data_IF_460758750324
#
_entry.id   IF_460758750324
#
_cell.length_a   1.000
_cell.length_b   1.000
_cell.length_c   1.000
_cell.angle_alpha   90.00
_cell.angle_beta   90.00
_cell.angle_gamma   90.00
#
_symmetry.space_group_name_H-M   'P 1'
#
loop_
_entity.id
_entity.type
_entity.pdbx_description
1 polymer ?
#
# COMPACT_ATOMS: atom_id res chain seq x y z
N UNK A 1 -10.31 11.63 -14.28
CA UNK A 1 -9.59 12.09 -14.98
C UNK A 1 -8.71 10.92 -15.80
N UNK A 2 -9.24 9.98 -16.89
CA UNK A 2 -8.37 9.01 -17.17
C UNK A 2 -7.83 9.17 -18.36
N UNK A 3 -6.51 9.77 -18.38
CA UNK A 3 -5.43 9.76 -19.76
C UNK A 3 -4.95 8.89 -20.47
N UNK A 4 -5.53 7.32 -20.05
CA UNK A 4 -4.81 6.57 -20.94
C UNK A 4 -5.36 5.16 -21.00
N UNK A 5 -6.79 5.15 -21.44
CA UNK A 5 -6.93 4.43 -22.18
C UNK A 5 -7.38 4.15 -23.90
N UNK A 6 -6.94 5.32 -24.24
CA UNK A 6 -7.58 5.26 -25.76
C UNK A 6 -6.46 5.25 -26.87
N UNK A 7 -5.72 4.26 -26.61
CA UNK A 7 -4.49 4.03 -26.88
C UNK A 7 -4.21 2.06 -27.98
N UNK A 8 -5.11 1.74 -27.27
CA UNK A 8 -5.14 -0.07 -27.24
C UNK A 8 -5.97 -0.35 -27.99
N UNK A 9 -6.15 -1.68 -28.46
CA UNK A 9 -7.30 -2.26 -29.10
C UNK A 9 -8.26 -3.39 -28.00
N UNK A 10 -9.20 -2.16 -27.32
CA UNK A 10 -9.59 -2.92 -26.34
C UNK A 10 -10.69 -4.44 -26.41
N UNK A 11 -10.90 -4.88 -27.64
CA UNK A 11 -11.99 -5.14 -28.29
C UNK A 11 -10.68 -6.48 -29.42
N UNK A 12 -10.21 -6.36 -29.27
CA UNK A 12 -9.39 -7.58 -29.56
C UNK A 12 -10.18 -8.59 -29.69
N UNK A 13 -10.47 -9.22 -29.05
CA UNK A 13 -10.84 -10.74 -28.68
C UNK A 13 -11.51 -11.12 -29.79
N UNK A 14 -12.69 -9.61 -29.71
CA UNK A 14 -13.72 -10.23 -30.87
C UNK A 14 -13.66 -9.99 -32.23
N UNK A 15 -12.28 -9.91 -32.88
CA UNK A 15 -11.75 -9.18 -34.30
C UNK A 15 -10.90 -10.57 -35.05
N UNK A 16 -11.21 -10.57 -36.45
CA UNK A 16 -10.06 -11.69 -37.20
C UNK A 16 -9.00 -11.63 -36.54
N UNK A 17 -7.70 -11.81 -36.84
CA UNK A 17 -5.94 -11.91 -35.79
C UNK A 17 -5.15 -11.28 -37.36
N UNK A 18 -6.11 -10.73 -38.81
CA UNK A 18 -5.67 -10.32 -39.68
C UNK A 18 -6.06 -8.32 -39.30
N UNK A 19 -6.93 -8.18 -38.70
CA UNK A 19 -7.61 -7.45 -38.68
C UNK A 19 -6.53 -6.70 -37.28
N UNK A 20 -6.27 -7.70 -36.26
CA UNK A 20 -5.20 -6.79 -35.38
C UNK A 20 -3.87 -6.67 -35.69
N UNK A 21 -3.87 -7.69 -36.32
CA UNK A 21 -2.41 -7.59 -36.83
C UNK A 21 -1.94 -6.31 -37.70
N UNK A 22 -3.20 -6.12 -38.67
CA UNK A 22 -2.76 -4.62 -39.72
C UNK A 22 -3.36 -3.62 -38.47
N UNK A 23 -3.67 -3.62 -37.52
CA UNK A 23 -3.95 -2.21 -36.97
C UNK A 23 -2.57 -2.01 -35.43
N UNK A 24 -1.78 -3.04 -35.66
CA UNK A 24 -0.60 -2.75 -34.52
C UNK A 24 0.45 -3.01 -35.85
N UNK A 25 0.29 -3.04 -37.49
CA UNK A 25 1.46 -3.12 -38.21
C UNK A 25 2.26 -3.73 -38.31
N UNK A 26 1.41 -5.27 -37.61
CA UNK A 26 2.80 -6.14 -37.84
C UNK A 26 2.50 -7.51 -38.47
N UNK A 27 3.70 -7.78 -39.59
CA UNK A 27 3.54 -9.28 -39.93
C UNK A 27 3.80 -10.21 -38.70
N UNK A 28 2.37 -10.77 -39.29
CA UNK A 28 2.61 -12.46 -38.30
C UNK A 28 3.69 -13.47 -38.45
N UNK A 29 4.08 -13.62 -39.69
CA UNK A 29 5.02 -14.37 -40.19
C UNK A 29 6.41 -14.32 -39.60
N UNK A 30 7.19 -12.35 -39.04
CA UNK A 30 8.53 -12.04 -38.76
C UNK A 30 8.62 -11.65 -37.44
N UNK A 31 7.19 -11.01 -37.02
CA UNK A 31 6.74 -10.20 -36.36
C UNK A 31 7.38 -8.40 -36.15
N UNK A 32 7.88 -8.11 -34.65
CA UNK A 32 8.44 -6.44 -35.12
C UNK A 32 9.70 -6.52 -35.33
N UNK A 33 10.51 -5.90 -35.71
CA UNK A 33 11.30 -5.29 -35.79
C UNK A 33 11.82 -4.86 -34.14
N UNK A 34 13.11 -4.61 -34.02
CA UNK A 34 13.72 -4.10 -33.19
C UNK A 34 13.78 -2.73 -32.73
N UNK A 35 13.52 -1.60 -33.96
CA UNK A 35 13.38 -0.06 -34.15
C UNK A 35 11.81 -0.54 -33.92
N UNK A 36 11.03 -1.11 -34.15
CA UNK A 36 9.26 -1.04 -34.17
C UNK A 36 9.32 -1.48 -32.56
N UNK A 37 9.81 -2.38 -31.92
CA UNK A 37 9.51 -2.72 -30.53
C UNK A 37 9.74 -1.56 -29.66
N UNK A 38 10.59 -1.15 -29.94
CA UNK A 38 11.42 0.61 -28.90
C UNK A 38 10.30 1.15 -29.50
N UNK A 39 9.96 1.60 -30.62
CA UNK A 39 8.59 2.59 -30.82
C UNK A 39 7.60 2.16 -30.07
N UNK A 40 7.05 0.96 -30.17
CA UNK A 40 6.02 0.60 -29.29
C UNK A 40 6.14 0.67 -27.87
N UNK A 41 7.19 0.47 -27.16
CA UNK A 41 7.66 0.95 -25.71
C UNK A 41 7.82 1.92 -25.27
N UNK A 42 7.63 2.71 -26.33
CA UNK A 42 7.74 4.17 -26.25
C UNK A 42 6.44 4.59 -26.05
N UNK A 43 5.37 4.23 -27.14
CA UNK A 43 3.94 4.80 -26.96
C UNK A 43 3.04 3.87 -26.50
N UNK A 44 3.29 2.47 -25.61
CA UNK A 44 2.44 1.84 -24.44
C UNK A 44 3.04 1.79 -23.20
N UNK A 45 4.37 1.99 -22.93
CA UNK A 45 4.71 1.96 -22.19
C UNK A 45 5.86 0.45 -22.28
N UNK A 46 6.46 0.14 -21.02
CA UNK A 46 7.08 -0.93 -20.37
C UNK A 46 5.75 -2.06 -20.06
N UNK A 47 5.67 -3.39 -20.57
CA UNK A 47 4.91 -4.41 -20.04
C UNK A 47 4.80 -4.70 -18.51
N UNK A 48 4.77 -3.60 -17.70
CA UNK A 48 5.21 -4.05 -16.32
C UNK A 48 4.32 -3.30 -15.67
N UNK A 49 3.29 -4.23 -14.15
CA UNK A 49 2.47 -3.55 -13.73
C UNK A 49 3.53 -2.58 -12.73
N UNK A 50 3.01 -1.32 -12.74
CA UNK A 50 3.69 0.23 -11.75
C UNK A 50 3.60 -0.58 -10.40
N UNK A 51 4.84 -1.10 -9.98
CA UNK A 51 5.15 -1.92 -8.36
C UNK A 51 4.13 -0.43 -7.50
N UNK A 52 3.24 -1.47 -6.49
CA UNK A 52 2.49 -0.71 -5.12
C UNK A 52 3.58 0.29 -4.67
N UNK A 53 3.17 1.27 -4.68
CA UNK A 53 4.29 1.98 -3.06
C UNK A 53 3.70 1.22 -1.38
N UNK A 54 5.19 0.89 -1.56
CA UNK A 54 4.93 -0.08 0.10
C UNK A 54 4.32 1.27 1.10
N UNK A 55 3.92 1.17 1.59
CA UNK A 55 2.66 1.75 2.89
C UNK A 55 4.74 1.92 3.59
N UNK A 56 5.20 2.61 4.44
CA UNK A 56 6.25 2.96 5.17
C UNK A 56 5.58 2.11 6.85
N UNK A 57 6.34 1.52 7.61
CA UNK A 57 6.27 0.86 8.47
C UNK A 57 5.89 1.64 10.05
N UNK A 58 6.59 2.85 9.97
CA UNK A 58 5.96 4.08 11.07
C UNK A 58 4.60 4.66 10.50
N UNK A 59 4.22 4.56 9.32
CA UNK A 59 2.92 5.08 9.01
C UNK A 59 2.15 3.68 9.27
N UNK A 60 2.23 2.90 9.10
CA UNK A 60 1.62 1.20 9.71
C UNK A 60 1.62 1.27 11.32
N UNK A 61 2.54 2.08 12.03
CA UNK A 61 2.16 2.60 13.50
C UNK A 61 1.27 2.97 13.80
N UNK A 62 1.55 4.92 13.43
CA UNK A 62 0.80 5.27 13.76
C UNK A 62 -1.21 5.30 12.55
N UNK A 63 -0.99 4.74 12.09
CA UNK A 63 -2.49 4.27 12.02
C UNK A 63 -3.16 3.37 12.85
N UNK A 64 -2.48 2.81 13.97
CA UNK A 64 -2.84 2.01 15.02
C UNK A 64 -3.32 3.17 16.08
N UNK A 65 -2.72 3.98 16.10
CA UNK A 65 -3.04 4.95 17.34
C UNK A 65 -4.79 5.97 16.37
N UNK A 66 -5.21 5.43 15.95
CA UNK A 66 -6.61 5.86 15.00
C UNK A 66 -7.52 4.85 15.67
N UNK A 67 -7.22 3.91 16.00
CA UNK A 67 -7.99 2.73 16.73
C UNK A 67 -8.69 3.12 17.91
N UNK A 68 -10.16 2.84 18.08
CA UNK A 68 -10.69 3.39 18.96
C UNK A 68 -10.54 2.28 20.82
N UNK A 69 -9.91 1.37 19.97
CA UNK A 69 -9.67 0.23 21.28
C UNK A 69 -8.41 0.53 22.02
N UNK A 70 -7.54 1.36 21.09
CA UNK A 70 -6.15 1.91 21.04
C UNK A 70 -6.23 3.47 22.11
N UNK A 71 -7.10 4.00 21.58
CA UNK A 71 -7.74 5.78 21.98
C UNK A 71 -8.02 5.59 23.20
N UNK A 72 -8.98 4.31 23.89
CA UNK A 72 -9.90 3.72 25.17
C UNK A 72 -8.25 3.56 25.81
N UNK A 73 -7.21 2.88 25.58
CA UNK A 73 -6.48 2.59 26.52
C UNK A 73 -5.09 3.71 26.86
N UNK A 74 -5.08 4.33 25.68
CA UNK A 74 -4.36 5.77 25.56
C UNK A 74 -5.02 6.64 26.94
N UNK A 75 -6.32 6.78 27.04
CA UNK A 75 -7.09 7.50 27.95
C UNK A 75 -6.95 7.16 29.41
N UNK A 76 -7.39 5.25 29.69
CA UNK A 76 -6.93 4.57 30.84
C UNK A 76 -5.73 4.81 31.12
N UNK A 77 -4.80 4.84 30.46
CA UNK A 77 -3.35 5.21 30.97
C UNK A 77 -2.93 6.73 31.43
N UNK A 78 -3.90 8.04 30.63
CA UNK A 78 -3.79 8.71 31.49
C UNK A 78 -4.43 9.52 32.73
N UNK A 79 -5.23 8.38 32.85
CA UNK A 79 -6.18 8.70 33.94
C UNK A 79 -4.75 7.96 35.21
N UNK A 80 -4.75 6.85 35.50
CA UNK A 80 -4.09 6.11 36.02
C UNK A 80 -2.29 6.81 36.34
N UNK A 81 -2.19 7.73 35.04
CA UNK A 81 -0.70 8.22 35.42
C UNK A 81 -0.73 9.77 36.41
N UNK A 82 -2.03 10.24 36.07
CA UNK A 82 -2.77 11.16 37.05
C UNK A 82 -2.81 10.93 38.44
N UNK A 83 -3.15 9.53 38.77
CA UNK A 83 -3.30 9.43 39.91
C UNK A 83 -2.24 8.74 40.52
N UNK A 84 -1.53 8.44 39.72
CA UNK A 84 0.13 8.03 40.19
C UNK A 84 0.72 9.19 40.94
N UNK A 85 0.66 9.98 39.94
CA UNK A 85 1.48 11.31 40.55
C UNK A 85 0.49 11.70 42.05
N UNK A 86 -0.39 11.86 42.00
CA UNK A 86 -1.17 12.20 43.20
C UNK A 86 -0.78 11.38 44.49
N UNK A 87 -0.66 10.01 44.27
CA UNK A 87 -0.89 9.03 45.05
C UNK A 87 1.05 8.88 45.76
N UNK A 88 2.01 9.56 44.93
CA UNK A 88 3.19 9.41 45.47
C UNK A 88 3.89 8.32 44.72
N UNK A 89 2.98 7.42 43.94
CA UNK A 89 3.53 5.90 43.51
C UNK A 89 4.91 5.81 42.69
N UNK A 90 5.65 4.76 43.74
CA UNK A 90 6.93 4.59 42.74
C UNK A 90 7.41 4.47 41.26
N UNK A 91 7.70 5.47 41.13
CA UNK A 91 8.25 5.47 39.55
C UNK A 91 8.02 3.88 38.58
N UNK A 92 8.60 3.08 39.61
CA UNK A 92 9.03 1.93 38.61
C UNK A 92 7.17 1.03 38.52
N UNK A 93 6.05 1.04 39.90
CA UNK A 93 5.48 0.94 39.56
C UNK A 93 4.34 1.31 38.43
N UNK A 94 4.28 2.85 38.76
CA UNK A 94 3.44 3.78 37.58
C UNK A 94 3.64 3.51 36.27
N UNK A 95 5.03 2.74 35.99
CA UNK A 95 5.31 2.29 34.53
C UNK A 95 5.31 0.97 34.14
N UNK A 96 4.50 -0.26 34.94
CA UNK A 96 4.39 -1.19 34.64
C UNK A 96 2.89 -1.15 33.67
N UNK A 97 2.01 -0.35 33.77
CA UNK A 97 0.68 0.22 33.01
C UNK A 97 0.86 0.19 31.75
N UNK A 98 1.65 1.77 31.69
CA UNK A 98 1.80 2.11 30.14
C UNK A 98 3.27 1.09 29.71
N UNK A 99 4.02 0.21 30.36
CA UNK A 99 4.60 -0.92 29.34
C UNK A 99 3.63 -1.78 28.97
N UNK A 100 2.83 -2.50 29.80
CA UNK A 100 1.45 -3.25 29.30
C UNK A 100 1.22 -3.20 27.99
N UNK A 101 0.61 -1.56 28.19
CA UNK A 101 -0.26 -1.02 27.29
C UNK A 101 0.87 -1.08 25.53
N UNK A 102 2.05 -0.65 25.70
CA UNK A 102 2.84 -0.15 24.38
C UNK A 102 3.16 -1.90 23.71
N UNK A 103 3.08 -3.09 24.87
CA UNK A 103 3.22 -4.51 24.28
C UNK A 103 2.39 -4.85 23.85
N UNK A 104 0.97 -4.46 24.24
CA UNK A 104 -0.21 -4.51 23.47
C UNK A 104 -0.38 -4.13 22.35
N UNK A 105 -0.25 -2.53 21.95
CA UNK A 105 0.09 -2.44 20.88
C UNK A 105 1.14 -2.87 20.03
N UNK A 106 2.51 -2.98 20.26
CA UNK A 106 3.51 -3.54 19.79
C UNK A 106 3.23 -5.18 19.06
N UNK A 107 2.35 -5.80 19.97
CA UNK A 107 1.79 -7.36 19.67
C UNK A 107 0.72 -7.02 18.71
N UNK A 108 0.08 -5.85 18.43
CA UNK A 108 -1.55 -5.56 18.00
C UNK A 108 -0.58 -5.34 16.08
N UNK A 109 0.17 -4.65 16.26
CA UNK A 109 1.10 -3.82 15.15
C UNK A 109 1.23 -5.21 14.35
N UNK A 110 2.26 -5.94 15.10
CA UNK A 110 3.05 -7.75 14.41
C UNK A 110 1.86 -8.31 14.05
N UNK A 111 0.64 -8.71 14.50
CA UNK A 111 -0.26 -9.19 13.72
C UNK A 111 -1.59 -9.02 12.91
N UNK A 112 -1.56 -7.37 12.36
CA UNK A 112 -2.33 -6.79 11.81
C UNK A 112 -2.10 -6.32 10.75
N UNK A 113 -0.43 -6.41 10.82
CA UNK A 113 0.45 -6.39 9.36
C UNK A 113 0.35 -6.91 8.31
#
# INVERSE_FOLDING_TARGET
MYAGIGMTLQDAFARDYREVAAYYNVDVSQGLSEAEAAQARNKYGRNELEPEQSTPLWKLILKQFDDLLVKILMAAAAVDFVIAMTEGDSILSGLVEPMVIMLILVANGALGM
#
